data_IF_050175228964
#
_entry.id   IF_050175228964
#
_cell.length_a   1.000
_cell.length_b   1.000
_cell.length_c   1.000
_cell.angle_alpha   90.00
_cell.angle_beta   90.00
_cell.angle_gamma   90.00
#
_symmetry.space_group_name_H-M   'P 1'
#
loop_
_entity.id
_entity.type
_entity.pdbx_description
1 polymer ?
#
# COMPACT_ATOMS: atom_id res chain seq x y z
N UNK A 1 2.60 3.60 -10.67
CA UNK A 1 2.63 4.21 -9.41
C UNK A 1 3.52 5.34 -9.58
N UNK A 2 3.31 6.60 -9.19
CA UNK A 2 4.59 7.87 -9.11
C UNK A 2 5.78 7.70 -8.87
N UNK A 3 6.76 8.10 -8.64
CA UNK A 3 7.97 7.99 -7.95
C UNK A 3 7.69 8.47 -6.66
N UNK A 4 7.23 9.52 -6.26
CA UNK A 4 7.05 9.95 -4.71
C UNK A 4 6.51 9.09 -4.26
N UNK A 5 5.26 8.47 -4.35
CA UNK A 5 4.77 7.64 -3.90
C UNK A 5 5.26 6.17 -3.33
N UNK A 6 6.54 5.42 -4.18
CA UNK A 6 7.02 4.73 -4.12
C UNK A 6 8.26 4.75 -3.20
N UNK A 7 8.47 6.18 -3.02
CA UNK A 7 9.38 6.48 -2.08
C UNK A 7 8.89 6.67 -0.73
N UNK A 8 7.72 7.06 -0.60
CA UNK A 8 7.06 7.03 0.93
C UNK A 8 6.30 5.88 1.10
N UNK A 9 6.09 4.86 0.24
CA UNK A 9 5.59 3.39 0.52
C UNK A 9 7.23 2.73 1.38
N UNK A 10 8.17 2.85 0.64
CA UNK A 10 9.48 2.39 1.02
C UNK A 10 9.65 2.99 2.04
N UNK A 11 9.68 4.21 2.81
CA UNK A 11 9.82 4.87 3.89
C UNK A 11 9.05 4.36 5.08
N UNK A 12 7.85 4.08 4.59
CA UNK A 12 6.87 3.82 5.93
C UNK A 12 6.87 2.36 6.24
N UNK A 13 7.67 1.20 5.05
CA UNK A 13 8.36 0.07 5.31
C UNK A 13 9.56 -0.38 5.78
N UNK A 14 9.94 0.78 5.98
CA UNK A 14 11.74 1.00 6.50
C UNK A 14 11.24 1.15 8.19
N UNK A 15 10.15 2.51 8.26
CA UNK A 15 9.67 2.68 9.29
C UNK A 15 9.00 1.69 10.08
N UNK A 16 8.35 0.73 9.60
CA UNK A 16 8.22 -0.46 10.13
C UNK A 16 8.59 -1.35 11.00
N UNK A 17 9.98 -1.71 10.01
CA UNK A 17 10.92 -2.24 10.89
C UNK A 17 11.45 -2.03 12.00
N UNK A 18 12.16 -0.68 12.31
CA UNK A 18 12.53 0.41 12.79
C UNK A 18 11.13 0.20 14.13
N UNK A 19 10.14 0.38 14.07
CA UNK A 19 9.33 0.21 15.18
C UNK A 19 9.38 -1.61 15.78
N UNK A 20 9.33 -2.74 14.84
CA UNK A 20 9.61 -4.04 15.30
C UNK A 20 10.61 -3.89 16.19
N UNK A 21 11.96 -3.72 15.54
CA UNK A 21 12.88 -3.73 16.65
C UNK A 21 13.26 -2.60 17.68
N UNK A 22 12.47 -1.59 18.04
CA UNK A 22 12.53 -1.00 18.58
C UNK A 22 11.57 -1.46 20.38
N UNK A 23 10.45 -2.41 19.30
CA UNK A 23 9.54 -2.49 20.40
C UNK A 23 9.73 -3.65 21.07
N UNK A 24 10.83 -4.70 20.28
CA UNK A 24 11.20 -5.93 20.92
C UNK A 24 12.20 -5.78 21.62
N UNK A 25 13.16 -4.37 21.90
CA UNK A 25 14.33 -4.07 22.30
C UNK A 25 13.91 -3.78 24.17
N UNK A 26 14.46 -3.96 25.14
CA UNK A 26 14.33 -3.94 26.44
C UNK A 26 14.31 -2.54 26.96
N UNK A 27 15.14 -1.51 26.27
CA UNK A 27 14.70 0.04 26.01
C UNK A 27 13.22 0.14 25.86
N UNK A 28 12.62 -0.06 25.30
CA UNK A 28 11.23 0.27 24.67
C UNK A 28 10.47 -0.73 25.75
N UNK A 29 10.22 -1.15 26.61
CA UNK A 29 9.84 -1.82 27.69
C UNK A 29 9.59 -1.06 28.60
N UNK A 30 10.81 0.13 28.80
CA UNK A 30 11.06 0.89 30.38
C UNK A 30 10.10 2.05 30.35
N UNK A 31 9.61 2.36 29.18
CA UNK A 31 8.23 3.49 28.88
C UNK A 31 6.76 3.28 28.22
N UNK A 32 6.28 2.46 29.48
CA UNK A 32 4.58 2.15 28.83
C UNK A 32 4.04 3.32 28.06
N UNK A 33 4.28 4.48 27.97
CA UNK A 33 3.96 5.17 27.19
C UNK A 33 4.45 5.28 26.01
N UNK A 34 5.84 5.34 25.66
CA UNK A 34 6.48 5.40 24.25
C UNK A 34 6.40 3.76 23.76
N UNK A 35 6.16 2.92 24.76
CA UNK A 35 5.33 1.53 23.83
C UNK A 35 4.10 1.12 23.36
N UNK A 36 3.35 2.38 24.05
CA UNK A 36 2.00 2.38 23.37
C UNK A 36 2.08 3.47 22.19
N UNK A 37 2.45 4.35 22.45
CA UNK A 37 2.64 5.35 21.12
C UNK A 37 3.30 4.18 20.07
N UNK A 38 4.61 3.73 20.41
CA UNK A 38 5.14 3.22 19.12
C UNK A 38 4.05 2.02 18.15
N UNK A 39 3.50 1.44 19.62
CA UNK A 39 2.64 0.36 19.57
C UNK A 39 1.60 0.79 18.39
N UNK A 40 1.42 1.99 18.44
CA UNK A 40 -0.50 2.65 17.64
C UNK A 40 0.49 2.63 16.27
N UNK A 41 1.63 3.78 16.16
CA UNK A 41 1.80 4.09 15.01
C UNK A 41 2.05 2.74 14.00
N UNK A 42 2.91 1.50 14.29
CA UNK A 42 3.04 0.14 14.07
C UNK A 42 1.89 -0.19 13.80
N UNK A 43 0.56 -0.16 14.11
CA UNK A 43 -0.94 -0.41 13.45
C UNK A 43 -1.33 0.39 12.79
N UNK A 44 -1.04 1.78 12.69
CA UNK A 44 -1.60 2.33 11.80
C UNK A 44 -0.89 2.42 10.68
N UNK A 45 0.24 1.90 9.89
CA UNK A 45 1.35 1.91 8.83
C UNK A 45 1.04 0.22 8.72
N UNK A 46 1.10 -0.57 9.42
CA UNK A 46 1.33 -2.24 9.01
C UNK A 46 0.26 -2.64 8.13
N UNK A 47 -1.14 -2.39 7.88
CA UNK A 47 -1.63 -2.16 6.65
C UNK A 47 -1.45 -2.01 5.43
N UNK A 48 -0.91 -0.11 5.41
CA UNK A 48 -0.48 -0.04 4.15
C UNK A 48 0.71 -0.92 3.51
N UNK A 49 2.27 -0.86 4.95
CA UNK A 49 3.08 -1.66 4.42
C UNK A 49 2.89 -3.29 3.62
N UNK A 50 1.69 -3.88 4.27
CA UNK A 50 1.24 -5.19 4.06
C UNK A 50 0.96 -4.67 2.43
N UNK A 51 0.05 -4.29 1.92
CA UNK A 51 -0.36 -3.81 1.08
C UNK A 51 1.14 -3.23 -0.06
N UNK A 52 1.66 -2.97 0.51
CA UNK A 52 3.26 -2.35 -0.81
C UNK A 52 3.85 -3.57 -0.59
N UNK A 53 4.15 -4.93 0.30
CA UNK A 53 5.04 -5.92 0.10
C UNK A 53 4.20 -6.78 -1.04
N UNK A 54 2.48 -6.63 -0.85
CA UNK A 54 1.84 -7.37 -2.07
C UNK A 54 1.88 -6.67 -2.89
N UNK A 55 1.90 -5.64 -3.61
CA UNK A 55 2.75 -4.92 -4.68
C UNK A 55 4.07 -5.33 -5.46
N UNK A 56 4.82 -5.23 -4.54
CA UNK A 56 5.88 -5.66 -5.03
C UNK A 56 6.55 -7.02 -5.03
N UNK A 57 5.27 -8.15 -4.72
CA UNK A 57 5.66 -9.76 -4.88
C UNK A 57 5.19 -9.45 -6.15
N UNK A 58 3.62 -8.94 -6.44
CA UNK A 58 3.08 -8.94 -7.75
C UNK A 58 4.11 -8.72 -8.96
N UNK A 59 5.11 -7.52 -8.61
CA UNK A 59 5.64 -6.77 -9.54
C UNK A 59 6.87 -7.81 -9.98
N UNK A 60 7.24 -9.04 -8.79
CA UNK A 60 8.44 -10.32 -9.08
C UNK A 60 7.64 -11.10 -9.20
N UNK A 61 6.07 -11.43 -9.50
CA UNK A 61 5.52 -12.75 -10.28
C UNK A 61 5.77 -12.26 -11.85
N UNK A 62 5.24 -10.65 -11.95
CA UNK A 62 5.23 -10.60 -13.47
C UNK A 62 6.38 -10.68 -14.05
N UNK A 63 7.80 -10.52 -13.32
CA UNK A 63 8.88 -10.33 -13.88
C UNK A 63 9.13 -11.75 -14.19
N UNK A 64 9.04 -12.98 -13.24
CA UNK A 64 9.38 -14.05 -13.37
C UNK A 64 8.08 -14.47 -14.83
N UNK A 65 7.11 -14.45 -14.77
CA UNK A 65 5.91 -14.56 -15.85
C UNK A 65 6.53 -14.06 -16.94
N UNK A 66 7.19 -13.15 -17.15
CA UNK A 66 8.39 -12.19 -18.16
C UNK A 66 9.27 -13.68 -19.28
N UNK A 67 10.03 -13.93 -17.94
CA UNK A 67 10.79 -15.17 -18.34
C UNK A 67 10.24 -16.43 -18.96
N UNK A 68 9.28 -16.52 -18.49
CA UNK A 68 8.42 -17.94 -18.78
C UNK A 68 8.26 -17.60 -20.51
N UNK A 69 7.65 -16.18 -21.12
CA UNK A 69 7.38 -16.04 -22.20
C UNK A 69 8.85 -16.43 -23.64
N UNK A 70 9.87 -16.34 -22.56
CA UNK A 70 10.44 -17.45 -23.08
C UNK A 70 10.72 -18.58 -24.12
N UNK A 71 10.12 -19.45 -23.13
CA UNK A 71 9.84 -20.64 -23.69
C UNK A 71 8.57 -20.67 -24.47
N UNK A 72 8.40 -21.19 -25.68
CA UNK A 72 7.62 -21.03 -26.67
C UNK A 72 6.64 -22.27 -26.27
N UNK A 73 6.88 -23.40 -25.41
CA UNK A 73 5.91 -24.28 -24.60
C UNK A 73 4.77 -23.57 -23.20
N UNK A 74 5.72 -22.73 -22.84
CA UNK A 74 5.01 -22.10 -21.46
C UNK A 74 4.77 -20.82 -22.03
N UNK A 75 4.90 -20.49 -23.21
CA UNK A 75 4.23 -18.85 -23.58
C UNK A 75 3.01 -18.45 -23.10
N UNK A 76 2.41 -19.43 -23.66
CA UNK A 76 0.57 -19.43 -23.22
C UNK A 76 -0.24 -18.91 -21.64
N UNK A 77 0.89 -19.95 -20.98
CA UNK A 77 0.76 -19.72 -19.77
C UNK A 77 1.33 -18.24 -19.29
N UNK A 78 2.46 -18.05 -19.64
CA UNK A 78 3.22 -16.60 -19.66
C UNK A 78 2.18 -15.69 -19.38
N UNK A 79 1.87 -16.06 -20.87
CA UNK A 79 0.52 -14.68 -21.15
C UNK A 79 -0.43 -14.75 -20.42
N UNK A 80 -0.98 -15.57 -19.66
CA UNK A 80 -2.12 -15.92 -18.78
C UNK A 80 -1.58 -14.81 -17.10
N UNK A 81 -0.36 -15.66 -16.63
CA UNK A 81 0.19 -15.11 -15.31
C UNK A 81 0.13 -13.91 -15.41
N UNK A 82 1.31 -13.42 -16.60
CA UNK A 82 1.06 -11.85 -16.61
C UNK A 82 0.07 -10.86 -16.68
N UNK A 83 -1.03 -11.60 -17.34
CA UNK A 83 -2.34 -10.31 -17.52
C UNK A 83 -2.95 -10.44 -16.24
N UNK A 84 -2.70 -11.61 -15.52
CA UNK A 84 -3.45 -11.59 -13.83
C UNK A 84 -2.58 -10.97 -13.16
N UNK A 85 -1.38 -11.09 -13.53
CA UNK A 85 -0.58 -10.08 -12.28
C UNK A 85 -0.35 -8.54 -12.53
N UNK A 86 -0.65 -7.95 -13.94
CA UNK A 86 -0.70 -6.98 -14.04
C UNK A 86 -2.03 -6.24 -13.72
N UNK A 87 -3.15 -6.99 -13.91
CA UNK A 87 -4.26 -6.68 -13.24
C UNK A 87 -4.41 -7.00 -11.54
N UNK A 88 -3.57 -7.58 -10.95
CA UNK A 88 -3.23 -7.79 -9.46
C UNK A 88 -2.67 -6.54 -9.27
N UNK A 89 -1.29 -5.80 -9.99
CA UNK A 89 -0.96 -4.48 -9.74
C UNK A 89 -1.40 -3.09 -9.62
N UNK A 90 -2.23 -3.59 -10.79
CA UNK A 90 -3.31 -2.13 -10.88
C UNK A 90 -4.67 -1.86 -9.90
N UNK A 91 -5.01 -3.16 -9.41
CA UNK A 91 -6.24 -2.84 -8.02
C UNK A 91 -5.09 -2.54 -6.96
N UNK A 92 -3.60 -2.97 -6.90
CA UNK A 92 -3.08 -2.83 -5.44
C UNK A 92 -2.52 -1.24 -5.68
N UNK A 93 -2.59 -1.01 -6.74
CA UNK A 93 -2.47 0.37 -6.66
C UNK A 93 -3.27 1.19 -6.46
N UNK A 94 -4.19 1.06 -6.89
CA UNK A 94 -5.64 1.42 -6.20
C UNK A 94 -5.93 1.59 -5.12
N UNK A 95 -5.73 0.77 -4.38
CA UNK A 95 -5.72 0.09 -2.67
C UNK A 95 -4.73 1.26 -2.17
N UNK A 96 -3.63 0.99 -2.18
CA UNK A 96 -2.62 1.89 -2.01
C UNK A 96 -2.87 3.19 -1.92
N UNK A 97 -2.75 3.94 -3.10
CA UNK A 97 -3.38 5.66 -3.19
C UNK A 97 -4.22 5.83 -2.37
N UNK A 98 -5.47 4.60 -2.31
CA UNK A 98 -6.35 5.25 -1.34
C UNK A 98 -6.43 4.94 0.46
N UNK A 99 -5.47 4.44 0.56
CA UNK A 99 -5.00 4.12 2.31
C UNK A 99 -3.95 4.78 2.36
N UNK A 100 -3.50 5.52 1.53
CA UNK A 100 -2.84 7.19 1.51
C UNK A 100 -3.07 8.16 1.83
N UNK A 101 -4.33 8.27 1.56
CA UNK A 101 -5.07 9.53 1.55
C UNK A 101 -5.17 9.56 3.55
N UNK A 102 -5.50 10.60 3.74
CA UNK A 102 -5.40 11.34 4.96
C UNK A 102 -7.22 10.83 5.40
N UNK A 103 -7.23 10.01 6.70
CA UNK A 103 -8.62 9.39 6.67
C UNK A 103 -9.58 11.25 6.96
N UNK A 104 -10.33 11.44 6.18
CA UNK A 104 -11.16 12.88 6.30
C UNK A 104 -12.09 12.82 7.59
N UNK A 105 -11.95 13.32 8.17
CA UNK A 105 -12.33 13.77 9.70
C UNK A 105 -13.78 13.84 9.21
N UNK A 106 -14.59 14.23 8.28
CA UNK A 106 -15.95 13.86 7.66
C UNK A 106 -16.56 13.04 7.13
N UNK A 107 -15.27 12.26 6.79
CA UNK A 107 -15.75 10.89 5.72
C UNK A 107 -17.34 10.17 6.50
N UNK A 108 -17.56 10.19 8.08
CA UNK A 108 -18.47 9.57 8.46
C UNK A 108 -19.72 10.49 8.70
N UNK A 109 -19.55 11.66 8.09
CA UNK A 109 -20.38 13.04 8.16
C UNK A 109 -21.22 13.04 7.09
N UNK A 110 -23.30 13.22 7.11
CA UNK A 110 -24.01 13.39 5.60
C UNK A 110 -23.57 14.65 5.62
N UNK A 111 -23.45 14.78 3.98
CA UNK A 111 -22.88 16.03 3.36
C UNK A 111 -24.06 16.44 2.86
N UNK A 112 -24.28 18.07 2.38
CA UNK A 112 -25.42 19.01 1.91
C UNK A 112 -24.92 19.34 0.95
N UNK A 113 -24.87 18.66 -0.32
CA UNK A 113 -24.81 19.29 -1.69
C UNK A 113 -26.13 20.33 -2.39
N UNK A 114 -25.65 21.19 -2.10
CA UNK A 114 -26.91 22.55 -2.94
C UNK A 114 -26.34 22.63 -4.19
N UNK A 115 -27.12 22.51 -4.77
CA UNK A 115 -27.20 22.91 -7.00
C UNK A 115 -27.77 24.39 -6.74
N UNK A 116 -26.98 25.09 -7.25
CA UNK A 116 -27.65 26.41 -7.15
C UNK A 116 -27.36 26.91 -8.96
N UNK A 117 -28.42 27.32 -9.39
CA UNK A 117 -28.27 27.99 -10.91
C UNK A 117 -27.60 29.18 -11.06
N UNK A 118 -26.53 29.00 -11.78
CA UNK A 118 -25.59 30.40 -11.69
C UNK A 118 -26.33 31.05 -12.77
N UNK A 119 -26.21 32.52 -13.01
CA UNK A 119 -27.03 33.50 -14.06
C UNK A 119 -26.71 32.76 -15.40
N UNK A 120 -27.14 32.20 -16.14
CA UNK A 120 -26.86 31.23 -16.93
C UNK A 120 -27.72 30.23 -17.67
N UNK A 121 -28.47 29.73 -16.24
CA UNK A 121 -29.59 28.38 -16.56
C UNK A 121 -29.73 27.82 -15.43
#
# INVERSE_FOLDING_TARGET
MKQSIRDKLEHLANRLEELDRTLASEDGARDMNVFRELSRERAEIEPVVALYREHRQAEADCATARELLADPEMRELGELELADGEARIGALEAELQRALLPRDPNDERNLFLEIRAGTGG
#
